data_IF_045737499158
#
_entry.id   IF_045737499158
#
_cell.length_a   1.000
_cell.length_b   1.000
_cell.length_c   1.000
_cell.angle_alpha   90.00
_cell.angle_beta   90.00
_cell.angle_gamma   90.00
#
_symmetry.space_group_name_H-M   'P 1'
#
loop_
_entity.id
_entity.type
_entity.pdbx_description
1 polymer ?
#
# COMPACT_ATOMS: atom_id res chain seq x y z
N UNK A 1 10.07 -12.95 6.59
CA UNK A 1 10.75 -13.75 6.55
C UNK A 1 12.17 -14.14 6.91
N UNK A 2 12.34 -15.17 7.98
CA UNK A 2 13.58 -15.18 8.75
C UNK A 2 13.99 -15.72 8.10
N UNK A 3 15.30 -15.49 7.22
CA UNK A 3 16.16 -16.27 5.88
C UNK A 3 17.05 -17.46 6.53
N UNK A 4 17.19 -17.12 7.91
CA UNK A 4 18.16 -18.59 8.08
C UNK A 4 17.23 -19.58 8.68
N UNK A 5 16.06 -19.56 9.06
CA UNK A 5 15.09 -20.41 9.40
C UNK A 5 14.29 -20.84 8.27
N UNK A 6 14.18 -19.97 7.22
CA UNK A 6 13.29 -20.00 6.19
C UNK A 6 11.72 -19.97 6.67
N UNK A 7 11.47 -19.40 8.04
CA UNK A 7 9.86 -19.52 8.44
C UNK A 7 9.45 -17.79 8.23
N UNK A 8 8.06 -17.85 7.87
CA UNK A 8 7.30 -16.52 8.02
C UNK A 8 7.42 -16.27 8.91
N UNK A 9 7.90 -15.23 9.65
CA UNK A 9 7.79 -15.05 11.11
C UNK A 9 6.30 -13.52 11.24
N UNK A 10 5.98 -12.81 9.82
CA UNK A 10 4.77 -12.31 10.19
C UNK A 10 4.86 -11.68 8.26
N UNK A 11 3.65 -11.38 8.08
CA UNK A 11 3.11 -10.63 7.24
C UNK A 11 2.47 -9.34 7.19
N UNK A 12 1.97 -8.38 6.74
CA UNK A 12 1.49 -7.54 6.79
C UNK A 12 1.15 -6.23 4.90
N UNK A 13 -0.50 -6.15 4.71
CA UNK A 13 -1.52 -6.48 6.06
C UNK A 13 -1.76 -7.87 6.16
N UNK A 14 -2.31 -8.24 7.34
CA UNK A 14 -2.97 -9.62 7.99
C UNK A 14 -3.83 -10.18 6.68
N UNK A 15 -4.75 -9.35 6.29
CA UNK A 15 -5.55 -9.49 5.01
C UNK A 15 -5.42 -9.37 3.71
N UNK A 16 -5.00 -10.12 2.64
CA UNK A 16 -5.05 -9.43 1.38
C UNK A 16 -6.67 -8.84 1.30
N UNK A 17 -6.06 -8.11 1.92
CA UNK A 17 -7.35 -6.87 1.45
C UNK A 17 -6.94 -6.20 -0.13
N UNK A 18 -7.33 -6.75 -1.35
CA UNK A 18 -6.90 -6.97 -2.72
C UNK A 18 -6.75 -4.94 -2.58
N UNK A 19 -7.26 -4.38 -1.98
CA UNK A 19 -7.32 -2.63 -2.53
C UNK A 19 -5.97 -2.17 -2.30
N UNK A 20 -4.69 -2.38 -1.68
CA UNK A 20 -4.21 -1.99 -1.06
C UNK A 20 -2.97 -2.95 -1.81
N UNK A 21 -1.93 -2.10 -2.66
CA UNK A 21 -0.77 -2.25 -3.38
C UNK A 21 0.74 -1.79 -3.16
N UNK A 22 1.99 -2.08 -2.77
CA UNK A 22 3.08 -1.89 -2.48
C UNK A 22 3.83 -2.16 -3.44
N UNK A 23 4.31 -1.14 -3.99
CA UNK A 23 5.04 -1.35 -5.18
C UNK A 23 7.20 -0.79 -4.77
N UNK A 24 6.68 0.08 -4.25
CA UNK A 24 8.45 0.73 -3.28
C UNK A 24 8.60 -0.66 -2.14
N UNK A 25 10.54 -0.59 -2.42
CA UNK A 25 11.18 -1.87 -1.26
C UNK A 25 10.43 -1.35 -0.14
N UNK A 26 10.32 -1.40 0.63
CA UNK A 26 10.34 -1.43 2.10
C UNK A 26 11.80 -1.04 2.73
N UNK A 27 11.84 0.16 3.43
CA UNK A 27 12.88 0.51 4.11
C UNK A 27 13.18 0.26 5.92
N UNK A 28 14.40 -0.25 6.22
CA UNK A 28 14.35 -1.24 7.67
C UNK A 28 15.61 -0.54 8.64
N UNK A 29 15.50 0.00 9.58
CA UNK A 29 16.25 0.79 10.59
C UNK A 29 15.74 0.57 11.77
N UNK A 30 16.92 -0.04 13.20
CA UNK A 30 16.92 -0.55 14.44
C UNK A 30 15.31 -0.83 14.21
N UNK A 31 15.11 -2.23 14.00
CA UNK A 31 14.23 -3.01 14.00
C UNK A 31 12.87 -2.00 13.68
N UNK A 32 12.76 -1.24 12.70
CA UNK A 32 11.83 -0.68 12.72
C UNK A 32 11.20 -0.74 10.86
N UNK A 33 10.25 -1.07 10.45
CA UNK A 33 10.14 -1.00 8.95
C UNK A 33 9.49 0.14 8.57
N UNK A 34 9.55 0.71 7.55
CA UNK A 34 8.90 1.63 6.53
C UNK A 34 8.43 1.50 5.68
N UNK A 35 7.22 1.48 5.18
CA UNK A 35 6.42 0.74 3.72
C UNK A 35 5.19 1.85 3.43
N UNK A 36 5.39 2.10 1.85
CA UNK A 36 4.48 2.81 1.74
C UNK A 36 3.50 2.43 0.43
N UNK A 37 2.11 2.55 0.73
CA UNK A 37 1.29 2.10 -0.11
C UNK A 37 1.34 2.90 -1.37
N UNK A 38 0.87 2.20 -3.02
CA UNK A 38 0.57 2.75 -3.83
C UNK A 38 -1.03 3.37 -3.91
N UNK A 39 -1.58 3.56 -2.75
CA UNK A 39 -2.74 4.38 -3.21
C UNK A 39 -3.89 3.23 -3.58
N UNK A 40 -5.31 3.87 -2.34
CA UNK A 40 -6.42 3.14 -2.18
C UNK A 40 -7.55 4.32 -2.93
N UNK A 41 -7.91 3.76 -4.57
CA UNK A 41 -8.98 4.28 -4.87
C UNK A 41 -10.27 4.97 -3.40
N UNK A 42 -9.76 5.88 -3.69
CA UNK A 42 -11.49 6.89 -3.05
C UNK A 42 -12.75 6.22 -3.37
N UNK A 43 -13.82 6.60 -2.56
CA UNK A 43 -14.90 5.51 -2.61
C UNK A 43 -15.97 6.62 -4.28
N UNK A 44 -17.18 5.86 -4.21
CA UNK A 44 -18.01 6.97 -5.37
C UNK A 44 -17.88 8.37 -5.63
N UNK A 45 -17.54 9.19 -4.89
CA UNK A 45 -16.99 10.60 -4.36
C UNK A 45 -16.21 10.68 -4.40
N UNK A 46 -14.70 10.28 -4.10
CA UNK A 46 -13.35 10.97 -4.23
C UNK A 46 -12.85 10.28 -5.51
N UNK A 47 -12.53 11.29 -6.37
CA UNK A 47 -11.50 11.04 -7.65
C UNK A 47 -9.93 10.66 -7.17
N UNK A 48 -9.26 11.28 -6.19
CA UNK A 48 -8.10 11.15 -6.00
C UNK A 48 -7.93 9.53 -4.93
N UNK A 49 -6.92 8.88 -5.23
CA UNK A 49 -6.41 8.06 -4.01
C UNK A 49 -5.55 8.33 -2.99
N UNK A 50 -6.16 8.19 -2.20
CA UNK A 50 -5.26 8.42 -0.33
C UNK A 50 -3.79 7.04 -1.04
N UNK A 51 -3.03 7.93 -0.55
CA UNK A 51 -1.60 7.20 -0.56
C UNK A 51 -1.65 7.65 1.17
N UNK A 52 -0.48 6.27 1.57
CA UNK A 52 -0.07 5.87 3.03
C UNK A 52 0.94 5.20 3.39
N UNK A 53 1.96 5.90 4.76
CA UNK A 53 3.09 5.77 5.03
C UNK A 53 2.80 4.59 6.03
N UNK A 54 3.56 4.12 6.70
CA UNK A 54 3.49 3.01 7.92
C UNK A 54 4.47 2.84 8.17
N UNK A 55 4.60 3.35 9.30
CA UNK A 55 5.87 2.85 10.26
C UNK A 55 5.50 2.05 11.23
N UNK A 56 6.23 0.86 11.07
CA UNK A 56 6.23 -0.91 11.74
C UNK A 56 7.17 -1.08 12.74
N UNK A 57 6.75 -1.32 13.36
CA UNK A 57 7.52 -2.40 14.33
C UNK A 57 7.49 -4.06 14.10
N UNK A 58 9.18 -3.77 14.04
CA UNK A 58 9.84 -5.42 13.95
C UNK A 58 10.14 -6.38 15.34
N UNK A 59 9.23 -6.71 16.04
CA UNK A 59 9.98 -7.38 17.73
C UNK A 59 8.64 -8.75 17.91
N UNK A 60 7.85 -9.24 16.47
CA UNK A 60 7.34 -10.00 17.29
C UNK A 60 6.88 -11.03 16.50
N UNK A 61 6.51 -12.40 16.40
CA UNK A 61 5.95 -13.22 15.14
C UNK A 61 4.35 -12.86 15.30
N UNK A 62 3.53 -12.74 14.04
CA UNK A 62 2.81 -12.22 13.70
C UNK A 62 2.23 -10.64 13.29
N UNK A 63 1.30 -10.18 13.20
CA UNK A 63 1.07 -8.97 12.66
C UNK A 63 1.69 -7.90 13.10
N UNK A 64 2.75 -7.14 12.31
CA UNK A 64 3.89 -5.92 13.26
C UNK A 64 3.05 -5.26 13.63
N UNK A 65 2.98 -4.45 14.92
CA UNK A 65 2.49 -2.87 15.25
C UNK A 65 2.65 -1.81 14.21
N UNK A 66 1.26 -1.27 13.98
CA UNK A 66 1.38 -0.25 12.83
C UNK A 66 2.10 1.17 14.61
N UNK A 67 3.03 1.49 14.81
CA UNK A 67 3.70 2.73 15.90
C UNK A 67 3.11 4.24 15.29
N UNK A 68 2.82 4.60 13.64
CA UNK A 68 2.45 5.45 13.55
C UNK A 68 1.99 5.27 11.38
N UNK A 69 1.25 5.95 11.12
CA UNK A 69 0.59 5.79 9.60
C UNK A 69 0.42 7.60 9.40
N UNK A 70 0.74 8.15 7.84
CA UNK A 70 0.55 9.20 7.55
C UNK A 70 0.12 9.24 6.37
N UNK A 71 -1.23 9.39 6.10
CA UNK A 71 -1.60 9.77 4.91
C UNK A 71 -2.11 10.95 4.17
N UNK A 72 -2.31 10.83 2.31
CA UNK A 72 -2.36 12.14 2.13
C UNK A 72 -3.00 11.93 0.84
N UNK A 73 -3.79 12.77 0.25
CA UNK A 73 -4.32 12.66 -1.40
C UNK A 73 -3.35 13.01 -2.16
N UNK A 74 -2.99 12.18 -3.17
CA UNK A 74 -2.43 11.90 -4.62
C UNK A 74 -2.86 13.02 -5.64
N UNK A 75 -2.02 14.43 -5.23
CA UNK A 75 -2.72 15.40 -5.99
C UNK A 75 -1.83 15.14 -7.35
N UNK A 76 -0.89 14.76 -7.90
CA UNK A 76 -0.23 14.34 -9.07
C UNK A 76 -0.07 13.17 -9.92
N UNK A 77 -1.58 12.37 -9.30
CA UNK A 77 -1.84 11.29 -10.54
C UNK A 77 -2.49 11.34 -11.76
N UNK A 78 -1.95 11.79 -12.43
CA UNK A 78 -2.60 11.22 -14.13
C UNK A 78 -3.16 10.33 -14.28
N UNK A 79 -4.04 9.96 -13.63
CA UNK A 79 -5.25 8.82 -14.71
C UNK A 79 -5.92 9.18 -15.62
N UNK A 80 -4.74 8.19 -16.85
CA UNK A 80 -5.51 8.73 -18.15
C UNK A 80 -7.20 7.81 -17.81
N UNK A 81 -8.21 8.64 -18.25
CA UNK A 81 -9.57 8.32 -18.16
C UNK A 81 -9.32 7.13 -19.45
N UNK A 82 -10.19 6.18 -18.81
CA UNK A 82 -10.38 5.04 -20.31
C UNK A 82 -10.79 5.74 -21.27
N UNK A 83 -9.67 5.50 -22.86
CA UNK A 83 -9.78 5.80 -23.98
C UNK A 83 -11.39 5.09 -24.41
N UNK A 84 -12.67 5.81 -24.35
CA UNK A 84 -14.07 5.46 -24.91
C UNK A 84 -13.29 5.98 -26.38
N UNK A 85 -13.16 5.22 -27.24
CA UNK A 85 -13.08 5.18 -28.36
C UNK A 85 -14.74 5.06 -28.80
N UNK A 86 -15.12 6.15 -29.53
CA UNK A 86 -16.84 5.86 -29.56
C UNK A 86 -16.70 5.12 -31.27
N UNK A 87 -17.80 4.03 -31.34
CA UNK A 87 -18.24 3.43 -32.39
C UNK A 87 -19.25 4.69 -32.91
N UNK A 88 -19.12 5.45 -33.77
CA UNK A 88 -19.81 6.55 -34.58
C UNK A 88 -19.74 5.84 -35.98
N UNK A 89 -20.90 5.21 -36.28
CA UNK A 89 -21.36 4.55 -37.46
C UNK A 89 -22.88 3.77 -37.30
N UNK A 90 -23.66 4.09 -37.50
CA UNK A 90 -24.69 3.93 -38.91
C UNK A 90 -25.38 5.10 -38.22
#
# INVERSE_FOLDING_TARGET
MDVVQQELVWSFPEAFETAVQFYAAPSVLDGRVLIGDYGRPGGMFSPNPTVTLYGLQDDAAGVPPILWSSSTLANDRIIAPPHQSGDEGY
#
